data_IF_974793792418
#
_entry.id   IF_974793792418
#
_cell.length_a   1.000
_cell.length_b   1.000
_cell.length_c   1.000
_cell.angle_alpha   90.00
_cell.angle_beta   90.00
_cell.angle_gamma   90.00
#
_symmetry.space_group_name_H-M   'P 1'
#
loop_
_entity.id
_entity.type
_entity.pdbx_description
1 polymer ?
#
# COMPACT_ATOMS: atom_id res chain seq x y z
N UNK A 1 -8.79 -23.91 -11.71
CA UNK A 1 -8.69 -22.69 -10.40
C UNK A 1 -9.44 -21.24 -10.55
N UNK A 2 -10.11 -21.29 -9.17
CA UNK A 2 -10.83 -19.93 -9.46
C UNK A 2 -10.17 -19.01 -8.12
N UNK A 3 -10.10 -17.70 -8.47
CA UNK A 3 -9.70 -16.23 -7.10
C UNK A 3 -10.64 -15.64 -7.44
N UNK A 4 -10.86 -15.23 -6.28
CA UNK A 4 -11.84 -13.99 -5.81
C UNK A 4 -10.23 -12.61 -5.42
N UNK A 5 -10.84 -11.31 -5.87
CA UNK A 5 -10.18 -10.36 -5.96
C UNK A 5 -10.43 -9.06 -4.84
N UNK A 6 -10.10 -8.98 -3.79
CA UNK A 6 -10.80 -7.78 -2.87
C UNK A 6 -10.68 -6.74 -3.06
N UNK A 7 -11.23 -5.28 -3.02
CA UNK A 7 -10.25 -4.14 -2.54
C UNK A 7 -10.47 -3.69 -3.79
N UNK A 8 -11.24 -4.12 -4.86
CA UNK A 8 -10.51 -3.41 -6.45
C UNK A 8 -11.15 -2.18 -6.33
N UNK A 9 -10.42 -1.74 -7.45
CA UNK A 9 -10.55 -0.30 -8.08
C UNK A 9 -11.09 -0.04 -9.63
N UNK A 10 -11.64 0.41 -9.48
CA UNK A 10 -12.20 0.77 -11.27
C UNK A 10 -11.23 0.59 -12.02
N UNK A 11 -9.87 1.24 -11.75
CA UNK A 11 -8.87 1.06 -12.79
C UNK A 11 -8.04 -0.05 -12.95
N UNK A 12 -8.20 -1.36 -11.89
CA UNK A 12 -7.42 -2.53 -11.97
C UNK A 12 -8.41 -3.66 -12.62
N UNK A 13 -9.75 -2.92 -12.93
CA UNK A 13 -10.57 -3.78 -13.75
C UNK A 13 -10.54 -4.87 -14.77
N UNK A 14 -9.87 -4.29 -15.63
CA UNK A 14 -9.20 -4.42 -16.75
C UNK A 14 -8.13 -5.44 -16.99
N UNK A 15 -7.27 -5.27 -16.13
CA UNK A 15 -6.21 -6.03 -15.74
C UNK A 15 -6.36 -7.43 -15.45
N UNK A 16 -7.53 -7.27 -14.59
CA UNK A 16 -7.58 -8.25 -13.47
C UNK A 16 -8.29 -9.60 -14.88
N UNK A 17 -9.51 -9.20 -15.11
CA UNK A 17 -10.05 -9.61 -16.49
C UNK A 17 -9.04 -9.78 -17.66
N UNK A 18 -8.22 -9.14 -17.71
CA UNK A 18 -7.04 -9.40 -18.96
C UNK A 18 -6.45 -10.91 -18.59
N UNK A 19 -5.64 -10.68 -17.27
CA UNK A 19 -4.95 -12.06 -16.84
C UNK A 19 -5.78 -13.27 -16.71
N UNK A 20 -7.32 -13.16 -15.84
CA UNK A 20 -7.94 -14.23 -15.84
C UNK A 20 -8.12 -15.24 -17.42
N UNK A 21 -8.42 -14.52 -18.16
CA UNK A 21 -8.73 -14.61 -19.93
C UNK A 21 -7.40 -15.60 -20.03
N UNK A 22 -6.13 -14.60 -19.69
CA UNK A 22 -4.98 -14.91 -20.34
C UNK A 22 -4.22 -16.09 -19.83
N UNK A 23 -4.90 -16.01 -18.82
CA UNK A 23 -4.17 -17.94 -18.15
C UNK A 23 -5.73 -18.80 -17.73
N UNK A 24 -6.62 -18.89 -18.37
CA UNK A 24 -7.80 -19.87 -18.32
C UNK A 24 -8.37 -19.87 -16.60
N UNK A 25 -8.21 -18.76 -16.27
CA UNK A 25 -8.59 -18.96 -14.63
C UNK A 25 -10.16 -18.04 -14.52
N UNK A 26 -11.15 -18.31 -14.07
CA UNK A 26 -12.17 -17.96 -13.07
C UNK A 26 -11.51 -16.87 -11.93
N UNK A 27 -12.01 -16.13 -12.30
CA UNK A 27 -11.97 -14.55 -11.55
C UNK A 27 -12.69 -14.03 -11.38
N UNK A 28 -13.41 -13.82 -9.83
CA UNK A 28 -14.27 -12.46 -9.40
C UNK A 28 -13.93 -11.54 -8.69
N UNK A 29 -14.23 -10.50 -8.59
CA UNK A 29 -13.70 -9.22 -8.20
C UNK A 29 -15.04 -8.69 -7.27
N UNK A 30 -14.66 -7.78 -6.23
CA UNK A 30 -15.48 -6.95 -5.60
C UNK A 30 -14.66 -5.50 -4.61
N UNK A 31 -15.21 -4.81 -4.60
CA UNK A 31 -15.22 -3.51 -4.37
C UNK A 31 -14.97 -3.54 -2.60
N UNK A 32 -15.19 -4.94 -1.57
CA UNK A 32 -15.07 -5.16 -0.52
C UNK A 32 -13.98 -5.18 0.13
N UNK A 33 -13.79 -5.05 1.31
CA UNK A 33 -12.36 -5.62 2.06
C UNK A 33 -12.58 -6.39 2.77
N UNK A 34 -11.56 -7.46 2.42
CA UNK A 34 -11.14 -8.92 2.97
C UNK A 34 -11.15 -8.29 4.56
N UNK A 35 -12.57 -9.08 5.24
CA UNK A 35 -12.12 -9.11 6.80
C UNK A 35 -13.22 -10.29 7.16
N UNK A 36 -13.38 -10.68 8.29
CA UNK A 36 -14.02 -11.24 9.16
C UNK A 36 -15.64 -11.69 8.60
N UNK A 37 -16.15 -10.22 8.50
CA UNK A 37 -17.49 -10.10 7.63
C UNK A 37 -17.76 -10.93 6.58
N UNK A 38 -16.89 -10.38 5.84
CA UNK A 38 -16.46 -10.22 4.38
C UNK A 38 -16.02 -12.01 3.70
N UNK A 39 -14.92 -12.89 4.06
CA UNK A 39 -14.22 -13.92 4.21
C UNK A 39 -15.48 -14.96 3.39
N UNK A 40 -16.77 -14.67 3.69
CA UNK A 40 -17.64 -16.19 3.44
C UNK A 40 -18.05 -15.52 1.59
N UNK A 41 -17.60 -14.49 1.01
CA UNK A 41 -17.82 -14.44 0.09
C UNK A 41 -16.76 -15.02 -0.91
N UNK A 42 -16.17 -16.00 -0.35
CA UNK A 42 -14.91 -16.31 -0.83
C UNK A 42 -14.88 -17.75 -0.52
N UNK A 43 -16.47 -18.12 -0.39
CA UNK A 43 -16.35 -20.06 -0.68
C UNK A 43 -16.61 -20.75 -2.09
N UNK A 44 -16.13 -21.43 -2.05
CA UNK A 44 -16.00 -22.37 -3.58
C UNK A 44 -14.82 -21.68 -4.24
N UNK A 45 -13.86 -20.82 -4.03
CA UNK A 45 -12.86 -20.05 -4.75
C UNK A 45 -11.56 -20.84 -4.20
N UNK A 46 -10.68 -20.81 -5.05
CA UNK A 46 -9.49 -21.91 -4.38
C UNK A 46 -8.34 -21.09 -3.91
N UNK A 47 -8.35 -19.29 -3.80
CA UNK A 47 -7.33 -18.25 -3.79
C UNK A 47 -8.24 -17.07 -3.78
N UNK A 48 -7.41 -16.17 -3.10
CA UNK A 48 -7.97 -14.72 -2.60
C UNK A 48 -6.48 -14.13 -3.31
N UNK A 49 -6.90 -12.70 -3.87
CA UNK A 49 -5.80 -11.69 -3.99
C UNK A 49 -6.84 -10.29 -3.44
N UNK A 50 -5.64 -9.49 -2.59
CA UNK A 50 -6.57 -8.51 -1.64
C UNK A 50 -5.06 -7.24 -1.72
N UNK A 51 -5.94 -5.89 -1.44
CA UNK A 51 -4.88 -5.02 -0.96
C UNK A 51 -5.12 -4.77 0.50
N UNK A 52 -4.33 -5.55 1.33
CA UNK A 52 -4.83 -5.48 2.88
C UNK A 52 -4.48 -4.23 3.61
N UNK A 53 -5.59 -3.83 4.13
CA UNK A 53 -5.32 -2.47 5.15
C UNK A 53 -5.73 -2.31 6.55
N UNK A 54 -5.99 -3.89 6.73
CA UNK A 54 -6.50 -4.23 8.09
C UNK A 54 -5.82 -5.15 8.63
N UNK A 55 -5.61 -5.38 9.93
CA UNK A 55 -5.35 -6.59 10.70
C UNK A 55 -5.65 -7.91 9.72
N UNK A 56 -4.91 -8.91 9.96
CA UNK A 56 -5.48 -9.95 9.31
C UNK A 56 -4.79 -11.02 10.69
N UNK A 57 -6.04 -11.71 11.38
CA UNK A 57 -5.95 -12.28 12.89
C UNK A 57 -6.11 -13.66 12.73
N UNK A 58 -5.83 -14.88 13.69
CA UNK A 58 -6.15 -16.13 13.99
C UNK A 58 -7.03 -16.12 13.19
N UNK A 59 -8.48 -15.64 13.67
CA UNK A 59 -9.53 -16.18 13.09
C UNK A 59 -9.64 -16.08 11.39
N UNK A 60 -9.50 -15.09 10.90
CA UNK A 60 -9.49 -15.30 9.71
C UNK A 60 -9.00 -16.66 8.36
N UNK A 61 -7.79 -16.41 9.17
CA UNK A 61 -7.12 -17.83 8.61
C UNK A 61 -7.77 -18.86 9.34
N UNK A 62 -8.27 -19.25 10.14
CA UNK A 62 -9.54 -20.48 10.63
C UNK A 62 -10.67 -20.55 9.33
N UNK A 63 -11.06 -18.96 9.27
CA UNK A 63 -12.15 -19.18 8.03
C UNK A 63 -11.46 -19.42 7.18
N UNK A 64 -10.19 -19.09 6.44
CA UNK A 64 -9.72 -19.60 5.42
C UNK A 64 -9.74 -21.23 5.21
N UNK A 65 -9.09 -21.75 6.22
CA UNK A 65 -9.12 -23.54 6.41
C UNK A 65 -10.21 -24.00 6.19
N UNK A 66 -11.57 -23.29 7.34
CA UNK A 66 -12.62 -24.03 6.96
C UNK A 66 -13.74 -23.47 5.49
N UNK A 67 -12.90 -22.45 4.32
CA UNK A 67 -13.32 -22.32 3.31
C UNK A 67 -12.45 -23.33 2.25
N UNK A 68 -11.62 -23.82 2.88
CA UNK A 68 -10.82 -24.63 1.40
C UNK A 68 -10.04 -24.05 1.29
N UNK A 69 -9.60 -22.22 1.53
CA UNK A 69 -8.66 -21.78 0.47
C UNK A 69 -7.12 -21.79 1.16
N UNK A 70 -6.48 -21.95 0.22
CA UNK A 70 -4.80 -22.25 -0.06
C UNK A 70 -4.09 -20.54 -0.32
N UNK A 71 -4.21 -20.29 -0.68
CA UNK A 71 -3.94 -19.01 -1.47
C UNK A 71 -4.30 -17.35 -0.60
N UNK A 72 -3.38 -17.22 -0.59
CA UNK A 72 -3.55 -15.28 -0.31
C UNK A 72 -2.31 -14.65 -1.19
N UNK A 73 -2.99 -13.76 -2.34
CA UNK A 73 -2.10 -13.11 -2.64
C UNK A 73 -2.12 -11.80 -2.79
N UNK A 74 -0.79 -10.90 -1.98
CA UNK A 74 -0.72 -9.64 -1.37
C UNK A 74 -0.40 -8.96 -2.52
N UNK A 75 -1.09 -7.46 -2.53
CA UNK A 75 -1.39 -6.90 -3.41
C UNK A 75 -0.23 -5.49 -3.12
N UNK A 76 0.44 -5.42 -2.04
CA UNK A 76 1.44 -4.98 -1.48
C UNK A 76 2.94 -5.51 -1.20
N UNK A 77 3.55 -4.72 -0.37
CA UNK A 77 4.90 -5.16 -0.26
C UNK A 77 5.23 -5.90 1.13
N UNK A 78 4.47 -4.88 2.48
CA UNK A 78 4.52 -5.07 3.96
C UNK A 78 3.44 -6.49 4.11
N UNK A 79 3.75 -7.14 5.22
CA UNK A 79 3.35 -8.25 5.81
C UNK A 79 3.02 -7.56 7.31
N UNK A 80 3.47 -6.90 8.01
CA UNK A 80 3.28 -7.03 9.16
C UNK A 80 2.16 -6.71 9.98
N UNK A 81 0.86 -6.79 8.94
CA UNK A 81 -0.54 -6.62 9.73
C UNK A 81 -0.67 -8.43 9.23
N UNK A 82 0.14 -9.29 9.12
CA UNK A 82 -0.38 -10.79 8.68
C UNK A 82 0.23 -11.49 9.53
N UNK A 83 -1.03 -12.08 10.50
CA UNK A 83 -0.52 -13.58 11.52
C UNK A 83 0.46 -14.54 10.56
N UNK A 84 1.34 -14.65 9.85
CA UNK A 84 2.41 -15.63 9.64
C UNK A 84 1.83 -16.95 10.08
N UNK A 85 2.45 -16.64 11.42
CA UNK A 85 1.99 -17.94 12.13
C UNK A 85 0.84 -19.09 12.12
N UNK A 86 -0.64 -18.29 12.26
CA UNK A 86 -2.12 -18.53 11.77
C UNK A 86 -2.03 -19.08 10.66
N UNK A 87 -1.53 -17.95 10.02
CA UNK A 87 -1.51 -18.60 8.30
C UNK A 87 -0.74 -19.68 7.90
N UNK A 88 0.16 -20.33 8.47
CA UNK A 88 1.18 -21.31 8.17
C UNK A 88 0.58 -22.89 8.88
N UNK A 89 -0.09 -22.51 10.13
CA UNK A 89 -1.16 -23.76 11.12
C UNK A 89 -2.46 -23.92 10.01
N UNK A 90 -3.11 -22.54 9.36
CA UNK A 90 -4.35 -23.19 8.56
C UNK A 90 -3.83 -23.86 7.43
N UNK A 91 -2.30 -23.54 6.86
CA UNK A 91 -2.02 -24.34 5.43
C UNK A 91 -2.22 -23.38 4.40
N UNK A 92 -2.41 -21.93 4.78
CA UNK A 92 -2.22 -20.82 3.70
C UNK A 92 -1.38 -20.67 3.24
N UNK A 93 -0.67 -20.47 1.81
CA UNK A 93 0.48 -20.39 1.14
C UNK A 93 -0.29 -18.30 1.06
N UNK A 94 1.00 -17.62 1.52
CA UNK A 94 0.90 -16.39 1.10
C UNK A 94 1.58 -15.36 0.04
N UNK A 95 1.49 -15.29 -0.82
CA UNK A 95 2.97 -14.19 -1.65
C UNK A 95 2.79 -12.42 -1.61
N UNK A 96 3.24 -11.86 -1.55
CA UNK A 96 3.49 -10.33 -1.53
C UNK A 96 4.30 -10.21 -2.92
N UNK A 97 4.17 -8.38 -3.07
CA UNK A 97 5.02 -8.16 -4.15
C UNK A 97 6.38 -6.70 -3.64
N UNK A 98 7.17 -8.09 -3.61
CA UNK A 98 8.92 -7.65 -2.59
C UNK A 98 9.36 -6.42 -2.86
N UNK A 99 9.37 -5.69 -4.57
CA UNK A 99 9.62 -4.87 -5.08
C UNK A 99 8.95 -4.15 -6.25
N UNK A 100 8.66 -2.74 -5.14
CA UNK A 100 7.34 -2.04 -5.87
C UNK A 100 7.90 -1.01 -5.79
N UNK A 101 8.61 -0.03 -6.77
CA UNK A 101 8.21 1.06 -6.50
C UNK A 101 9.19 2.15 -5.54
N UNK A 102 10.27 1.41 -5.04
CA UNK A 102 11.23 2.28 -3.97
C UNK A 102 11.45 3.83 -3.67
N UNK A 103 11.76 4.03 -5.06
CA UNK A 103 11.77 5.00 -6.09
C UNK A 103 11.00 6.23 -5.56
N UNK A 104 9.58 5.76 -6.27
CA UNK A 104 8.48 6.95 -5.83
C UNK A 104 8.18 7.33 -4.52
N UNK A 105 8.26 6.50 -3.06
CA UNK A 105 8.15 6.40 -2.12
C UNK A 105 9.68 7.44 -1.66
N UNK A 106 10.82 7.13 -2.09
CA UNK A 106 11.64 8.20 -1.89
C UNK A 106 11.46 9.50 -2.42
N UNK A 107 10.80 9.22 -3.46
CA UNK A 107 10.82 11.07 -4.25
C UNK A 107 9.24 11.89 -3.35
N UNK A 108 8.53 11.16 -2.71
CA UNK A 108 7.31 11.53 -2.18
C UNK A 108 8.34 12.29 -0.58
N UNK A 109 9.21 11.33 0.14
CA UNK A 109 10.06 11.53 0.97
C UNK A 109 10.61 13.15 0.79
N UNK A 110 11.30 13.37 -0.42
CA UNK A 110 12.31 14.11 -0.90
C UNK A 110 11.37 15.78 -1.14
N UNK A 111 9.99 15.55 -1.98
CA UNK A 111 8.91 16.34 -1.69
C UNK A 111 8.31 17.22 -0.80
N UNK A 112 7.99 16.21 0.28
CA UNK A 112 7.57 16.49 1.73
C UNK A 112 8.75 17.09 2.42
N UNK A 113 9.94 16.67 2.29
CA UNK A 113 11.38 17.78 3.15
C UNK A 113 11.20 19.10 2.66
N UNK A 114 11.20 19.44 1.18
CA UNK A 114 11.49 20.28 0.78
C UNK A 114 9.97 21.54 1.30
N UNK A 115 8.78 20.77 0.91
CA UNK A 115 7.31 21.13 1.18
C UNK A 115 7.58 21.90 2.32
N UNK A 116 7.74 21.11 3.65
CA UNK A 116 8.49 21.63 5.13
C UNK A 116 9.18 22.53 5.15
N UNK A 117 10.10 22.39 4.89
CA UNK A 117 11.42 23.51 4.55
C UNK A 117 11.14 24.66 4.01
N UNK A 118 10.31 24.77 2.89
CA UNK A 118 9.85 26.17 2.46
C UNK A 118 8.49 26.27 2.96
N UNK A 119 7.99 25.66 3.65
CA UNK A 119 6.89 26.17 4.27
C UNK A 119 5.49 26.68 3.39
N UNK A 120 5.67 25.66 2.17
CA UNK A 120 4.78 25.51 1.27
C UNK A 120 2.79 25.73 2.36
N UNK A 121 2.93 24.71 3.25
CA UNK A 121 2.00 24.18 3.68
C UNK A 121 1.16 25.44 4.32
N UNK A 122 1.86 26.66 4.65
CA UNK A 122 1.76 27.30 5.66
C UNK A 122 1.36 28.71 4.85
N UNK A 123 2.16 28.90 3.61
CA UNK A 123 1.60 29.73 2.73
C UNK A 123 0.66 29.49 1.97
N UNK A 124 0.29 28.31 1.47
CA UNK A 124 -1.50 27.68 1.10
C UNK A 124 -2.17 27.97 2.11
N UNK A 125 -2.07 27.96 3.11
CA UNK A 125 -2.95 28.20 4.46
C UNK A 125 -3.65 29.66 4.81
N UNK A 126 -2.46 30.63 4.46
CA UNK A 126 -2.64 32.03 4.58
C UNK A 126 -2.99 32.23 2.94
N UNK A 127 -2.98 31.85 2.05
CA UNK A 127 -3.46 32.01 0.98
C UNK A 127 -4.99 32.12 0.33
N UNK A 128 -5.13 31.19 1.37
CA UNK A 128 -6.45 30.50 1.42
C UNK A 128 -7.63 30.67 2.29
N UNK A 129 -7.31 31.33 3.39
CA UNK A 129 -8.04 31.74 4.59
C UNK A 129 -7.62 33.37 4.51
N UNK A 130 -6.82 34.32 4.15
CA UNK A 130 -6.73 35.56 3.77
C UNK A 130 -6.72 36.14 2.61
N UNK A 131 -6.81 35.61 1.40
CA UNK A 131 -6.61 35.60 0.07
C UNK A 131 -5.65 36.69 -0.12
N UNK A 132 -4.74 37.20 0.77
CA UNK A 132 -3.82 37.86 0.22
C UNK A 132 -1.88 37.14 -0.23
N UNK A 133 -1.39 37.69 -1.39
CA UNK A 133 -0.29 37.43 -1.49
C UNK A 133 0.42 38.77 -1.01
N UNK A 134 1.24 38.43 -0.09
CA UNK A 134 2.40 39.62 0.33
C UNK A 134 3.73 38.47 0.96
N UNK A 135 4.28 39.25 0.85
CA UNK A 135 5.60 39.04 1.99
C UNK A 135 5.51 38.94 3.54
N UNK A 136 5.63 38.41 3.99
CA UNK A 136 6.35 38.04 6.16
C UNK A 136 7.18 37.34 5.26
N UNK A 137 8.23 37.55 6.87
CA UNK A 137 9.50 36.78 7.08
C UNK A 137 9.02 35.98 8.04
N UNK A 138 7.65 35.47 8.32
CA UNK A 138 7.31 34.11 8.63
C UNK A 138 7.54 33.25 7.19
N UNK A 139 6.96 33.35 6.15
CA UNK A 139 7.38 32.55 5.23
C UNK A 139 9.03 32.21 4.72
N UNK A 140 9.86 32.88 5.53
CA UNK A 140 11.13 32.64 5.15
C UNK A 140 11.48 31.04 5.64
N UNK A 141 11.91 29.88 4.63
CA UNK A 141 12.06 28.99 4.87
C UNK A 141 13.67 28.72 5.08
N UNK A 142 13.95 27.24 4.71
CA UNK A 142 15.45 27.11 5.00
C UNK A 142 16.01 26.92 3.57
N UNK A 143 17.36 27.01 3.57
CA UNK A 143 17.77 26.07 2.02
C UNK A 143 17.88 24.25 1.89
N UNK A 144 18.01 23.67 1.36
CA UNK A 144 17.49 22.22 1.92
C UNK A 144 19.65 22.19 1.85
N UNK A 145 20.23 22.80 0.32
CA UNK A 145 21.84 22.59 0.68
C UNK A 145 22.36 22.71 1.98
N UNK A 146 21.96 24.00 2.80
CA UNK A 146 22.40 24.30 4.19
C UNK A 146 21.92 23.16 5.35
N UNK A 147 21.35 22.57 4.98
CA UNK A 147 20.75 21.39 5.88
C UNK A 147 21.13 19.74 6.02
N UNK A 148 21.75 19.31 6.63
CA UNK A 148 21.72 17.27 6.96
C UNK A 148 21.11 17.10 7.29
N UNK A 149 21.01 15.86 6.57
CA UNK A 149 19.81 14.51 5.93
C UNK A 149 19.93 13.79 6.65
N UNK A 150 19.45 13.18 8.05
CA UNK A 150 19.60 11.49 8.91
C UNK A 150 18.41 11.01 7.86
N UNK A 151 19.23 9.49 7.38
CA UNK A 151 18.28 8.84 6.91
C UNK A 151 17.94 7.37 8.35
N UNK A 152 17.16 7.41 8.58
CA UNK A 152 17.46 6.01 9.31
C UNK A 152 16.60 4.79 8.37
N UNK A 153 17.13 3.81 8.07
CA UNK A 153 16.65 2.82 7.59
C UNK A 153 17.55 2.89 5.74
N UNK A 154 18.43 1.63 5.42
CA UNK A 154 19.24 1.98 4.52
C UNK A 154 19.00 0.86 3.63
N UNK A 155 17.51 0.29 3.42
CA UNK A 155 16.73 -0.64 2.75
C UNK A 155 17.05 0.27 1.50
N UNK A 156 16.02 -0.53 0.45
CA UNK A 156 16.15 0.17 -1.27
C UNK A 156 15.28 1.34 -0.70
N UNK A 157 14.04 1.62 -0.43
CA UNK A 157 13.54 3.05 -0.43
C UNK A 157 14.74 3.92 0.65
N UNK A 158 15.28 4.01 1.37
CA UNK A 158 16.53 4.61 1.92
C UNK A 158 17.73 5.09 1.23
N UNK A 159 18.14 4.30 0.66
CA UNK A 159 18.97 4.18 -0.22
C UNK A 159 18.65 5.31 -1.88
N UNK A 160 17.33 4.70 -2.28
CA UNK A 160 16.62 5.97 -2.85
C UNK A 160 16.45 7.20 -2.90
N UNK A 161 16.10 6.87 -1.37
CA UNK A 161 16.21 8.92 -0.81
C UNK A 161 17.43 9.59 -0.73
N UNK A 162 18.46 8.74 -0.12
CA UNK A 162 20.29 9.27 -0.13
C UNK A 162 20.53 9.96 -1.46
N UNK A 163 19.92 9.44 -2.54
CA UNK A 163 20.68 9.22 -3.87
C UNK A 163 19.57 10.84 -4.19
N UNK A 164 18.34 11.02 -4.18
CA UNK A 164 17.57 11.82 -4.11
C UNK A 164 18.11 13.27 -3.37
N UNK A 165 18.54 13.33 -2.26
CA UNK A 165 19.22 14.14 -1.32
C UNK A 165 20.54 14.82 -1.72
N UNK A 166 21.63 13.84 -2.60
CA UNK A 166 22.74 14.09 -3.28
C UNK A 166 22.65 15.30 -4.42
#
# INVERSE_FOLDING_TARGET
>A
MKFIVYNVRDDEIPFIEKWGKDHGIEVKYTTTTLNQETVEEAAGFDGISCLQTIQYSAELFESFSRLGMKYLSLRNVGVDNIDLPAAKANGVKITNVPGYSPESIAEFAVMMSLYLSRKVGYMRQQLDQKHEFHFSPDFMGRLISEQTVGVVGTGRIGQAAIKLFQ
#
